data_IF_679373745506
#
_entry.id   IF_679373745506
#
_cell.length_a   1.000
_cell.length_b   1.000
_cell.length_c   1.000
_cell.angle_alpha   90.00
_cell.angle_beta   90.00
_cell.angle_gamma   90.00
#
_symmetry.space_group_name_H-M   'P 1'
#
loop_
_entity.id
_entity.type
_entity.pdbx_description
1 polymer ?
#
# COMPACT_ATOMS: atom_id res chain seq x y z
N UNK A 1 40.11 -20.06 20.66
CA UNK A 1 38.22 -20.24 21.25
C UNK A 1 37.08 -19.67 21.12
N UNK A 2 37.20 -18.40 21.94
CA UNK A 2 36.14 -17.31 22.02
C UNK A 2 35.76 -16.47 20.81
N UNK A 3 36.79 -16.12 19.68
CA UNK A 3 36.24 -15.45 18.53
C UNK A 3 35.43 -16.26 17.22
N UNK A 4 35.72 -17.60 17.52
CA UNK A 4 34.51 -18.74 16.23
C UNK A 4 33.18 -18.83 17.43
N UNK A 5 33.37 -18.30 18.13
CA UNK A 5 32.20 -18.88 18.98
C UNK A 5 31.54 -17.31 18.78
N UNK A 6 31.88 -16.16 19.13
CA UNK A 6 31.20 -14.83 19.02
C UNK A 6 30.82 -14.78 17.12
N UNK A 7 31.71 -15.07 16.35
CA UNK A 7 31.13 -15.07 14.54
C UNK A 7 30.12 -16.18 14.37
N UNK A 8 30.14 -17.41 15.03
CA UNK A 8 28.74 -17.98 15.37
C UNK A 8 27.78 -17.51 15.44
N UNK A 9 27.59 -16.72 16.42
CA UNK A 9 26.34 -16.04 17.33
C UNK A 9 25.93 -15.00 16.84
N UNK A 10 26.85 -14.14 15.91
CA UNK A 10 26.69 -13.47 15.19
C UNK A 10 26.12 -13.75 13.28
N UNK A 11 26.35 -14.64 13.18
CA UNK A 11 25.82 -15.15 11.76
C UNK A 11 24.29 -15.78 12.17
N UNK A 12 24.20 -16.66 13.31
CA UNK A 12 22.77 -17.21 13.62
C UNK A 12 21.61 -15.60 14.06
N UNK A 13 22.31 -14.68 14.53
CA UNK A 13 21.58 -13.48 15.01
C UNK A 13 20.95 -13.09 13.98
N UNK A 14 21.69 -12.67 12.63
CA UNK A 14 21.44 -12.51 11.02
C UNK A 14 20.43 -13.26 10.70
N UNK A 15 21.34 -14.71 10.14
CA UNK A 15 20.00 -15.60 9.95
C UNK A 15 18.64 -15.49 10.04
N UNK A 16 18.39 -15.30 11.69
CA UNK A 16 16.75 -15.26 12.40
C UNK A 16 16.60 -14.03 12.21
N UNK A 17 17.66 -12.77 12.08
CA UNK A 17 17.02 -11.55 11.55
C UNK A 17 16.00 -11.71 10.39
N UNK A 18 16.85 -12.62 9.60
CA UNK A 18 15.83 -12.33 8.08
C UNK A 18 15.00 -13.22 7.90
N UNK A 19 14.85 -14.49 8.77
CA UNK A 19 13.91 -15.37 8.75
C UNK A 19 12.71 -14.64 9.52
N UNK A 20 12.86 -13.61 10.47
CA UNK A 20 11.65 -13.01 11.40
C UNK A 20 11.04 -11.92 9.96
N UNK A 21 12.07 -11.38 9.46
CA UNK A 21 11.71 -10.62 8.16
C UNK A 21 10.80 -10.87 7.43
N UNK A 22 11.38 -11.97 6.52
CA UNK A 22 10.72 -13.06 6.03
C UNK A 22 9.14 -12.99 6.14
N UNK A 23 9.10 -14.11 7.31
CA UNK A 23 8.01 -14.39 8.57
C UNK A 23 6.55 -13.18 8.13
N UNK A 24 7.61 -11.75 8.96
CA UNK A 24 6.33 -10.84 8.93
C UNK A 24 5.75 -10.08 7.29
N UNK A 25 6.63 -10.09 6.66
CA UNK A 25 6.28 -9.76 5.48
C UNK A 25 4.70 -10.73 5.15
N UNK A 26 5.25 -11.75 4.98
CA UNK A 26 4.07 -12.96 4.87
C UNK A 26 3.19 -12.90 5.54
N UNK A 27 3.08 -12.61 6.33
CA UNK A 27 1.88 -11.97 7.47
C UNK A 27 1.37 -10.93 6.84
N UNK A 28 1.87 -9.84 7.06
CA UNK A 28 1.21 -8.53 6.66
C UNK A 28 0.62 -8.70 5.61
N UNK A 29 1.07 -9.02 4.23
CA UNK A 29 0.58 -9.67 3.00
C UNK A 29 -0.70 -10.31 3.39
N UNK A 30 -0.79 -11.35 3.53
CA UNK A 30 -1.82 -12.17 3.66
C UNK A 30 -3.48 -11.44 4.60
N UNK A 31 -2.71 -10.93 5.46
CA UNK A 31 -3.66 -9.78 6.45
C UNK A 31 -3.90 -8.47 5.35
N UNK A 32 -3.39 -8.06 4.67
CA UNK A 32 -3.80 -7.04 3.75
C UNK A 32 -4.49 -7.79 2.54
N UNK A 33 -4.22 -8.47 2.09
CA UNK A 33 -4.70 -9.02 1.24
C UNK A 33 -6.48 -9.51 1.47
N UNK A 34 -6.25 -10.33 2.62
CA UNK A 34 -7.76 -10.83 3.83
C UNK A 34 -8.39 -9.57 4.00
N UNK A 35 -8.13 -8.46 4.09
CA UNK A 35 -8.81 -6.72 4.19
C UNK A 35 -9.08 -5.95 2.44
N UNK A 36 -8.43 -6.69 1.75
CA UNK A 36 -8.83 -5.81 0.25
C UNK A 36 -9.93 -6.37 0.03
N UNK A 37 -11.09 -5.34 -0.53
CA UNK A 37 -12.48 -5.65 -1.11
C UNK A 37 -11.56 -5.64 -2.33
N UNK A 38 -12.48 -6.38 -3.23
CA UNK A 38 -11.90 -6.40 -4.60
C UNK A 38 -12.99 -5.21 -5.13
N UNK A 39 -12.50 -4.20 -5.49
CA UNK A 39 -12.44 -3.29 -6.63
C UNK A 39 -14.37 -3.49 -7.43
N UNK A 40 -15.41 -2.87 -7.16
CA UNK A 40 -16.46 -3.61 -7.52
C UNK A 40 -16.78 -2.88 -8.95
N UNK A 41 -16.04 -2.11 -9.25
CA UNK A 41 -15.84 -1.01 -10.31
C UNK A 41 -15.52 -1.96 -12.23
N UNK A 42 -16.22 -1.77 -13.09
CA UNK A 42 -15.86 -2.18 -14.34
C UNK A 42 -15.62 -1.37 -15.45
N UNK A 43 -14.85 -1.61 -16.47
CA UNK A 43 -14.91 -0.79 -17.63
C UNK A 43 -15.90 -0.09 -17.88
N UNK A 44 -16.14 1.33 -18.40
CA UNK A 44 -17.90 1.36 -18.58
C UNK A 44 -18.64 2.09 -17.56
N UNK A 45 -18.29 1.70 -16.47
CA UNK A 45 -19.13 2.56 -15.72
C UNK A 45 -18.36 3.60 -15.28
N UNK A 46 -19.90 4.61 -14.92
CA UNK A 46 -19.44 6.25 -14.62
C UNK A 46 -19.34 6.20 -12.88
N UNK A 47 -18.02 6.91 -12.54
CA UNK A 47 -17.42 6.90 -11.20
C UNK A 47 -17.59 7.99 -10.65
N UNK A 48 -17.82 8.80 -9.78
CA UNK A 48 -17.32 9.85 -9.11
C UNK A 48 -15.85 9.54 -8.59
N UNK A 49 -15.13 10.18 -8.78
CA UNK A 49 -13.69 10.27 -8.07
C UNK A 49 -13.31 11.45 -7.09
N UNK A 50 -12.38 10.95 -6.34
CA UNK A 50 -12.07 11.83 -5.04
C UNK A 50 -11.42 13.29 -5.33
N UNK A 51 -11.53 14.33 -5.42
CA UNK A 51 -10.78 15.36 -5.77
C UNK A 51 -9.36 15.34 -4.66
N UNK A 52 -9.33 14.76 -3.63
CA UNK A 52 -7.94 14.98 -2.38
C UNK A 52 -6.85 15.07 -2.88
N UNK A 53 -6.35 13.99 -4.19
CA UNK A 53 -5.19 14.11 -4.83
C UNK A 53 -4.97 14.51 -6.09
N UNK A 54 -6.22 15.26 -6.59
CA UNK A 54 -5.71 15.77 -8.03
C UNK A 54 -5.81 16.93 -8.26
N UNK A 55 -5.05 17.48 -9.00
CA UNK A 55 -4.85 18.83 -9.14
C UNK A 55 -6.34 19.95 -9.46
N UNK A 56 -6.70 20.22 -9.13
CA UNK A 56 -7.43 21.50 -9.41
C UNK A 56 -6.91 22.55 -10.45
N UNK A 57 -8.17 22.74 -11.42
CA UNK A 57 -7.75 23.82 -12.25
C UNK A 57 -7.67 25.21 -11.69
N UNK A 58 -6.91 26.18 -12.11
CA UNK A 58 -6.00 27.39 -11.83
C UNK A 58 -7.13 28.31 -11.59
N UNK A 59 -7.74 28.71 -10.08
CA UNK A 59 -8.49 29.26 -9.62
C UNK A 59 -9.29 28.64 -8.56
N UNK A 60 -9.57 27.40 -8.70
CA UNK A 60 -9.91 26.17 -7.58
C UNK A 60 -9.71 26.61 -6.27
N UNK A 61 -10.21 27.10 -5.26
CA UNK A 61 -9.95 26.95 -3.93
C UNK A 61 -9.91 25.88 -3.08
N UNK A 62 -9.09 24.80 -2.95
CA UNK A 62 -9.58 23.59 -2.06
C UNK A 62 -10.85 23.44 -1.19
N UNK A 63 -10.46 24.51 -0.68
CA UNK A 63 -11.78 24.57 -0.21
C UNK A 63 -13.39 24.68 -0.51
N UNK A 64 -13.75 25.30 -1.21
CA UNK A 64 -15.12 25.27 -2.23
C UNK A 64 -15.26 24.23 -2.82
N UNK A 65 -14.04 23.86 -3.83
CA UNK A 65 -14.09 22.33 -4.25
C UNK A 65 -15.09 21.14 -3.94
N UNK A 66 -15.71 20.69 -4.64
CA UNK A 66 -16.44 19.56 -4.06
C UNK A 66 -15.46 18.43 -4.04
N UNK A 67 -15.55 17.45 -3.02
CA UNK A 67 -15.02 16.38 -2.60
C UNK A 67 -14.80 15.02 -3.64
N UNK A 68 -16.01 15.12 -4.53
CA UNK A 68 -15.63 14.27 -5.35
C UNK A 68 -15.98 15.12 -7.03
N UNK A 69 -15.50 14.95 -8.30
CA UNK A 69 -15.57 15.49 -9.04
C UNK A 69 -16.26 14.81 -10.03
N UNK A 70 -16.75 14.62 -10.69
CA UNK A 70 -17.92 14.29 -12.10
C UNK A 70 -17.69 12.53 -12.06
N UNK A 71 -19.27 12.20 -12.62
CA UNK A 71 -19.41 11.12 -13.05
C UNK A 71 -18.03 10.89 -14.14
N UNK A 72 -17.20 9.99 -14.19
CA UNK A 72 -16.06 9.60 -15.24
C UNK A 72 -16.29 8.56 -15.74
N UNK A 73 -16.04 8.34 -17.04
CA UNK A 73 -16.47 6.51 -17.98
C UNK A 73 -14.74 6.36 -17.40
N UNK A 74 -14.95 4.87 -16.93
CA UNK A 74 -13.61 4.25 -16.54
C UNK A 74 -13.39 3.44 -17.92
N UNK A 75 -11.62 4.19 -18.27
CA UNK A 75 -11.42 3.47 -19.76
C UNK A 75 -10.71 1.86 -19.30
N UNK A 76 -10.24 0.90 -20.40
CA UNK A 76 -9.75 -0.05 -20.34
C UNK A 76 -8.15 0.36 -19.47
#
# INVERSE_FOLDING_TARGET
>A
PGVRAFVLRMKNAVMMAHDSILAHRVKEIRTANRRQIQSPFKTGDMVYVSAKNISLPKGYSRKLAPRFLGPYRILE
#
